data_IF_255134796807
#
_entry.id   IF_255134796807
#
_cell.length_a   1.000
_cell.length_b   1.000
_cell.length_c   1.000
_cell.angle_alpha   90.00
_cell.angle_beta   90.00
_cell.angle_gamma   90.00
#
_symmetry.space_group_name_H-M   'P 1'
#
loop_
_entity.id
_entity.type
_entity.pdbx_description
1 polymer ?
2 non-polymer ?
3 non-polymer ?
4 non-polymer ?
5 water ?
#
# COMPACT_ATOMS: atom_id res chain seq x y z
N UNK A 1 13.50 22.71 18.30
CA UNK A 1 13.70 21.95 17.08
C UNK A 1 14.54 22.69 16.05
N UNK A 2 15.47 21.96 15.43
CA UNK A 2 16.26 22.48 14.32
C UNK A 2 16.27 21.47 13.15
N UNK A 3 16.25 22.00 11.94
CA UNK A 3 16.33 21.18 10.72
C UNK A 3 17.55 20.26 10.75
N UNK A 4 17.41 19.04 10.21
CA UNK A 4 18.58 18.16 10.21
C UNK A 4 19.82 18.74 9.51
N UNK A 5 20.97 18.33 10.01
CA UNK A 5 22.26 18.83 9.54
C UNK A 5 22.99 17.79 8.70
N UNK A 6 22.36 16.62 8.51
CA UNK A 6 22.98 15.51 7.81
C UNK A 6 23.41 15.96 6.39
N UNK A 7 24.53 15.43 5.93
CA UNK A 7 25.14 15.92 4.68
C UNK A 7 24.27 15.72 3.44
N UNK A 8 23.44 14.68 3.41
CA UNK A 8 22.59 14.44 2.23
C UNK A 8 21.12 14.83 2.43
N UNK A 9 20.80 15.48 3.55
CA UNK A 9 19.43 15.90 3.78
C UNK A 9 18.96 16.88 2.71
N UNK A 10 19.83 17.78 2.22
CA UNK A 10 19.32 18.64 1.14
C UNK A 10 18.90 17.86 -0.12
N UNK A 11 19.59 16.76 -0.39
CA UNK A 11 19.31 15.87 -1.51
C UNK A 11 17.99 15.09 -1.34
N UNK A 12 17.50 15.02 -0.11
CA UNK A 12 16.23 14.32 0.20
C UNK A 12 15.06 15.27 -0.09
N UNK A 13 14.91 15.53 -1.37
CA UNK A 13 14.02 16.56 -1.88
C UNK A 13 12.56 16.35 -1.47
N UNK A 14 12.17 15.09 -1.29
CA UNK A 14 10.79 14.73 -0.87
C UNK A 14 10.52 15.06 0.61
N UNK A 15 11.56 15.45 1.35
CA UNK A 15 11.45 15.91 2.73
C UNK A 15 11.92 17.36 2.90
N UNK A 16 13.10 17.66 2.36
CA UNK A 16 13.74 18.94 2.67
C UNK A 16 13.18 20.03 1.78
N UNK A 17 12.59 19.60 0.67
CA UNK A 17 12.00 20.49 -0.32
C UNK A 17 11.44 21.77 0.23
N UNK A 18 11.61 22.83 -0.56
CA UNK A 18 11.06 24.14 -0.25
C UNK A 18 10.58 24.69 -1.60
N UNK A 19 9.73 23.89 -2.22
CA UNK A 19 9.13 24.23 -3.51
C UNK A 19 7.67 23.86 -3.37
N UNK A 20 7.28 23.55 -2.13
CA UNK A 20 5.94 23.06 -1.80
C UNK A 20 5.77 21.56 -2.13
N UNK A 21 6.63 21.04 -3.01
CA UNK A 21 6.42 19.71 -3.61
C UNK A 21 7.09 18.59 -2.81
N UNK A 22 6.60 18.37 -1.59
CA UNK A 22 7.20 17.39 -0.69
C UNK A 22 6.16 16.76 0.22
N UNK A 23 6.59 15.89 1.12
CA UNK A 23 5.70 15.10 1.94
C UNK A 23 5.26 15.83 3.23
N UNK A 24 5.61 17.13 3.31
CA UNK A 24 5.26 17.98 4.46
C UNK A 24 5.66 17.37 5.81
N UNK A 25 6.87 16.84 5.87
CA UNK A 25 7.35 16.17 7.08
C UNK A 25 7.96 17.16 8.06
N UNK A 26 8.58 18.22 7.55
CA UNK A 26 9.17 19.22 8.45
C UNK A 26 8.09 19.77 9.37
N UNK A 27 6.89 19.97 8.83
CA UNK A 27 5.79 20.47 9.64
C UNK A 27 5.45 19.54 10.82
N UNK A 28 5.61 18.23 10.64
CA UNK A 28 5.37 17.28 11.74
C UNK A 28 6.52 17.30 12.74
N UNK A 29 7.74 17.29 12.22
CA UNK A 29 8.93 17.36 13.05
C UNK A 29 8.86 18.60 13.95
N UNK A 30 8.46 19.72 13.37
CA UNK A 30 8.43 20.99 14.09
C UNK A 30 7.36 21.00 15.21
N UNK A 31 6.30 20.21 15.03
CA UNK A 31 5.26 20.00 16.05
C UNK A 31 5.78 19.04 17.12
N UNK A 32 6.97 18.50 16.92
CA UNK A 32 7.59 17.62 17.90
C UNK A 32 7.48 16.13 17.65
N UNK A 33 7.01 15.75 16.46
CA UNK A 33 6.78 14.35 16.13
C UNK A 33 7.86 13.87 15.15
N UNK A 34 8.70 12.95 15.63
CA UNK A 34 9.82 12.39 14.93
C UNK A 34 9.83 10.86 15.03
N UNK A 35 8.78 10.27 15.61
CA UNK A 35 8.65 8.81 15.71
C UNK A 35 9.05 8.16 17.04
N UNK A 36 9.34 8.96 18.06
CA UNK A 36 9.74 8.42 19.35
C UNK A 36 8.72 7.37 19.81
N UNK A 37 9.21 6.19 20.21
CA UNK A 37 8.40 5.18 20.84
C UNK A 37 7.68 4.26 19.88
N UNK A 38 7.81 4.55 18.59
CA UNK A 38 7.20 3.74 17.56
C UNK A 38 8.23 2.79 16.98
N UNK A 39 7.77 1.62 16.57
CA UNK A 39 8.61 0.52 16.11
C UNK A 39 8.14 0.06 14.74
N UNK A 40 9.06 0.05 13.77
CA UNK A 40 8.73 -0.30 12.38
C UNK A 40 9.64 -1.43 11.92
N UNK A 41 9.10 -2.37 11.14
CA UNK A 41 9.92 -3.47 10.66
C UNK A 41 9.80 -3.66 9.14
N UNK A 42 10.95 -3.77 8.46
CA UNK A 42 11.03 -3.98 7.00
C UNK A 42 11.04 -5.46 6.68
N UNK A 43 10.00 -5.96 6.02
CA UNK A 43 9.93 -7.38 5.68
C UNK A 43 10.53 -7.53 4.28
N UNK A 44 11.79 -7.95 4.22
CA UNK A 44 12.48 -7.93 2.92
C UNK A 44 13.71 -8.86 2.94
N UNK A 45 14.85 -8.41 2.38
CA UNK A 45 15.98 -9.31 2.17
C UNK A 45 17.02 -9.22 3.29
N UNK A 46 16.62 -8.57 4.38
CA UNK A 46 17.50 -8.36 5.53
C UNK A 46 17.83 -6.89 5.81
N UNK A 47 18.52 -6.65 6.91
CA UNK A 47 18.89 -5.30 7.27
C UNK A 47 20.31 -5.24 7.86
N UNK A 48 21.09 -4.29 7.36
CA UNK A 48 22.45 -4.09 7.81
C UNK A 48 22.41 -3.32 9.12
N UNK A 49 22.22 -4.04 10.23
CA UNK A 49 21.95 -3.40 11.52
C UNK A 49 23.08 -2.54 12.05
N UNK A 50 24.29 -2.80 11.56
CA UNK A 50 25.49 -2.05 11.95
C UNK A 50 25.76 -0.86 11.01
N UNK A 51 24.85 -0.61 10.08
CA UNK A 51 25.00 0.60 9.26
C UNK A 51 25.10 1.84 10.16
N UNK A 52 26.10 2.71 9.91
CA UNK A 52 26.29 3.93 10.70
C UNK A 52 25.06 4.85 10.80
N UNK A 53 24.21 4.89 9.77
CA UNK A 53 22.93 5.59 9.85
C UNK A 53 21.69 4.80 10.33
N UNK A 54 21.86 3.52 10.64
CA UNK A 54 20.80 2.72 11.26
C UNK A 54 21.07 2.26 12.70
N UNK A 55 22.33 1.95 13.02
CA UNK A 55 22.65 1.28 14.29
C UNK A 55 22.01 2.00 15.50
N UNK A 56 21.98 3.32 15.45
CA UNK A 56 21.49 4.10 16.58
C UNK A 56 20.00 3.89 16.85
N UNK A 57 19.26 3.48 15.81
CA UNK A 57 17.83 3.23 15.93
C UNK A 57 17.47 1.75 15.80
N UNK A 58 18.46 0.89 15.64
CA UNK A 58 18.18 -0.52 15.38
C UNK A 58 17.53 -1.21 16.58
N UNK A 59 16.57 -2.06 16.30
CA UNK A 59 15.82 -2.74 17.35
C UNK A 59 15.75 -4.21 17.07
N UNK A 60 16.50 -5.01 17.85
CA UNK A 60 16.49 -6.46 17.68
C UNK A 60 15.11 -7.01 17.91
N UNK A 61 14.29 -6.29 18.68
CA UNK A 61 12.94 -6.73 19.01
C UNK A 61 12.03 -6.64 17.81
N UNK A 62 12.44 -5.86 16.80
CA UNK A 62 11.66 -5.68 15.60
C UNK A 62 12.20 -6.50 14.43
N UNK A 63 13.15 -7.40 14.73
CA UNK A 63 13.87 -8.09 13.67
C UNK A 63 13.91 -9.58 13.88
N UNK A 64 13.99 -10.29 12.78
CA UNK A 64 14.21 -11.72 12.80
C UNK A 64 14.74 -12.21 11.45
N UNK A 65 15.28 -13.42 11.43
CA UNK A 65 15.75 -14.03 10.19
C UNK A 65 14.96 -15.31 9.99
N UNK A 66 13.93 -15.21 9.13
CA UNK A 66 13.07 -16.34 8.85
C UNK A 66 13.73 -17.28 7.86
N UNK A 67 14.64 -16.75 7.05
CA UNK A 67 15.30 -17.62 6.08
C UNK A 67 16.17 -18.65 6.80
N UNK A 68 16.92 -18.20 7.81
CA UNK A 68 17.84 -19.08 8.53
C UNK A 68 17.33 -19.48 9.92
N UNK A 69 16.17 -18.93 10.29
CA UNK A 69 15.55 -19.24 11.58
C UNK A 69 16.50 -18.89 12.72
N UNK A 70 16.89 -17.61 12.80
CA UNK A 70 17.69 -17.08 13.91
C UNK A 70 17.36 -15.59 14.07
N UNK A 71 17.75 -14.97 15.19
CA UNK A 71 17.34 -13.58 15.46
C UNK A 71 17.97 -12.47 14.61
N UNK A 72 19.05 -12.76 13.90
CA UNK A 72 19.90 -11.72 13.30
C UNK A 72 19.59 -11.56 11.80
N UNK A 73 19.06 -10.39 11.41
CA UNK A 73 18.58 -10.20 10.04
C UNK A 73 19.64 -9.71 9.07
N UNK A 74 20.92 -9.83 9.44
CA UNK A 74 21.98 -9.29 8.61
C UNK A 74 21.91 -9.91 7.23
N UNK A 75 22.04 -9.08 6.18
CA UNK A 75 21.93 -9.64 4.83
C UNK A 75 23.20 -10.33 4.38
N UNK A 76 23.10 -11.10 3.31
CA UNK A 76 24.24 -11.71 2.64
C UNK A 76 24.78 -10.78 1.55
N UNK A 77 26.11 -10.72 1.46
CA UNK A 77 26.78 -9.83 0.52
C UNK A 77 27.19 -10.58 -0.77
N UNK A 78 26.81 -10.01 -1.91
CA UNK A 78 27.07 -10.63 -3.19
C UNK A 78 27.52 -9.54 -4.17
N UNK A 79 28.12 -9.96 -5.27
CA UNK A 79 28.68 -8.99 -6.21
C UNK A 79 27.60 -8.07 -6.81
N UNK A 80 26.40 -8.60 -7.02
CA UNK A 80 25.29 -7.83 -7.58
C UNK A 80 24.50 -7.07 -6.51
N UNK A 81 24.90 -7.22 -5.26
CA UNK A 81 24.22 -6.52 -4.15
C UNK A 81 22.75 -6.84 -4.12
N UNK A 82 22.44 -8.11 -4.37
CA UNK A 82 21.06 -8.58 -4.39
C UNK A 82 20.27 -8.24 -3.12
N UNK A 83 20.95 -8.18 -1.97
CA UNK A 83 20.23 -8.07 -0.70
C UNK A 83 20.35 -6.68 -0.10
N UNK A 84 20.36 -5.68 -0.97
CA UNK A 84 20.48 -4.30 -0.57
C UNK A 84 19.15 -3.65 -0.19
N UNK A 85 18.05 -4.30 -0.58
CA UNK A 85 16.76 -3.60 -0.58
C UNK A 85 16.24 -3.25 0.82
N UNK A 86 16.34 -4.18 1.75
CA UNK A 86 15.83 -3.95 3.10
C UNK A 86 16.56 -2.82 3.80
N UNK A 87 17.88 -2.76 3.59
CA UNK A 87 18.68 -1.71 4.19
C UNK A 87 18.31 -0.35 3.63
N UNK A 88 18.08 -0.28 2.31
CA UNK A 88 17.62 0.96 1.69
C UNK A 88 16.28 1.42 2.29
N UNK A 89 15.34 0.48 2.40
CA UNK A 89 14.02 0.81 2.87
C UNK A 89 14.06 1.25 4.35
N UNK A 90 14.89 0.58 5.15
CA UNK A 90 15.00 0.86 6.60
C UNK A 90 15.43 2.31 6.87
N UNK A 91 16.42 2.74 6.09
CA UNK A 91 16.86 4.12 6.12
C UNK A 91 15.80 5.13 5.77
N UNK A 92 14.91 4.81 4.83
CA UNK A 92 13.87 5.75 4.48
C UNK A 92 12.96 6.04 5.68
N UNK A 93 12.66 5.01 6.44
CA UNK A 93 11.81 5.14 7.61
C UNK A 93 12.55 5.83 8.74
N UNK A 94 13.79 5.42 9.00
CA UNK A 94 14.40 5.67 10.33
C UNK A 94 15.91 5.88 10.39
N UNK A 95 16.53 6.29 9.29
CA UNK A 95 17.94 6.65 9.39
C UNK A 95 18.12 7.73 10.46
N UNK A 96 19.23 7.62 11.20
CA UNK A 96 19.54 8.54 12.29
C UNK A 96 19.76 9.94 11.76
N UNK A 97 19.30 10.94 12.51
CA UNK A 97 19.47 12.34 12.18
C UNK A 97 20.64 12.95 12.93
N UNK A 98 21.18 14.01 12.34
CA UNK A 98 22.13 14.89 13.02
C UNK A 98 23.42 14.21 13.42
N UNK A 99 23.82 13.22 12.63
CA UNK A 99 24.98 12.42 12.96
C UNK A 99 26.03 12.46 11.85
N UNK A 100 25.93 13.43 10.95
CA UNK A 100 26.94 13.66 9.93
C UNK A 100 27.06 12.58 8.89
N UNK A 101 26.04 11.74 8.82
CA UNK A 101 26.04 10.60 7.91
C UNK A 101 24.79 10.60 7.05
N UNK A 102 24.98 10.46 5.74
CA UNK A 102 23.91 10.32 4.75
C UNK A 102 22.77 11.34 4.99
N UNK A 103 21.53 10.86 5.03
CA UNK A 103 20.39 11.73 5.25
C UNK A 103 19.70 11.36 6.53
N UNK A 104 18.37 11.47 6.53
CA UNK A 104 17.58 11.07 7.69
C UNK A 104 16.34 10.25 7.29
N UNK A 105 15.79 9.53 8.25
CA UNK A 105 14.50 8.87 8.03
C UNK A 105 13.38 9.87 8.22
N UNK A 106 12.22 9.55 7.67
CA UNK A 106 11.01 10.30 7.97
C UNK A 106 10.76 10.31 9.47
N UNK A 107 10.96 9.16 10.08
CA UNK A 107 10.74 8.97 11.52
C UNK A 107 12.08 8.70 12.20
N UNK A 108 12.90 9.74 12.27
CA UNK A 108 14.29 9.54 12.64
C UNK A 108 14.53 9.24 14.10
N UNK A 109 13.49 9.28 14.94
CA UNK A 109 13.61 8.80 16.32
C UNK A 109 12.79 7.55 16.57
N UNK A 110 12.26 6.94 15.50
CA UNK A 110 11.62 5.66 15.61
C UNK A 110 12.66 4.57 15.71
N UNK A 111 12.24 3.40 16.17
CA UNK A 111 13.08 2.23 16.21
C UNK A 111 12.80 1.40 14.98
N UNK A 112 13.83 0.83 14.40
CA UNK A 112 13.69 0.15 13.12
C UNK A 112 14.28 -1.25 13.22
N UNK A 113 13.57 -2.20 12.66
CA UNK A 113 14.06 -3.55 12.51
C UNK A 113 13.81 -4.07 11.10
N UNK A 114 14.26 -5.29 10.86
CA UNK A 114 13.98 -5.93 9.60
C UNK A 114 13.80 -7.41 9.78
N UNK A 115 13.00 -7.99 8.91
CA UNK A 115 12.90 -9.43 8.83
C UNK A 115 13.57 -9.88 7.56
N UNK A 116 14.53 -10.78 7.71
CA UNK A 116 15.22 -11.37 6.57
C UNK A 116 14.37 -12.55 6.18
N UNK A 117 13.70 -12.41 5.04
CA UNK A 117 12.78 -13.42 4.58
C UNK A 117 12.73 -13.65 3.07
N UNK A 118 13.35 -12.77 2.27
CA UNK A 118 13.31 -12.93 0.81
C UNK A 118 14.50 -13.72 0.25
N UNK A 119 15.54 -13.86 1.05
CA UNK A 119 16.79 -14.48 0.58
C UNK A 119 16.77 -15.98 0.89
N UNK A 120 15.89 -16.69 0.21
CA UNK A 120 15.65 -18.10 0.48
C UNK A 120 14.35 -18.47 -0.18
N UNK A 121 13.86 -19.70 0.07
CA UNK A 121 12.62 -20.13 -0.53
C UNK A 121 11.50 -19.46 0.24
N UNK A 122 10.65 -18.74 -0.48
CA UNK A 122 9.59 -17.95 0.16
C UNK A 122 8.28 -18.71 0.07
N UNK A 123 7.96 -19.40 1.14
CA UNK A 123 6.76 -20.21 1.19
C UNK A 123 5.64 -19.44 1.89
N UNK A 124 4.44 -20.00 1.88
CA UNK A 124 3.33 -19.43 2.61
C UNK A 124 3.71 -19.28 4.08
N UNK A 125 4.37 -20.29 4.62
CA UNK A 125 4.74 -20.31 6.02
C UNK A 125 5.76 -19.22 6.34
N UNK A 126 6.71 -19.00 5.44
CA UNK A 126 7.71 -17.95 5.63
C UNK A 126 7.03 -16.58 5.70
N UNK A 127 6.07 -16.38 4.82
CA UNK A 127 5.34 -15.12 4.76
C UNK A 127 4.56 -14.91 6.06
N UNK A 128 3.84 -15.95 6.49
CA UNK A 128 3.03 -15.84 7.70
C UNK A 128 3.88 -15.53 8.92
N UNK A 129 5.07 -16.12 8.99
CA UNK A 129 5.93 -15.94 10.14
C UNK A 129 6.45 -14.51 10.20
N UNK A 130 6.71 -13.94 9.02
CA UNK A 130 7.20 -12.57 8.90
C UNK A 130 6.11 -11.56 9.28
N UNK A 131 4.91 -11.73 8.73
CA UNK A 131 3.77 -10.86 9.04
C UNK A 131 3.41 -10.90 10.52
N UNK A 132 3.67 -12.03 11.16
CA UNK A 132 3.28 -12.23 12.55
C UNK A 132 4.40 -12.03 13.57
N UNK A 133 5.52 -11.46 13.14
CA UNK A 133 6.62 -11.29 14.07
C UNK A 133 6.26 -10.31 15.18
N UNK A 134 6.42 -10.72 16.44
CA UNK A 134 6.28 -9.82 17.60
C UNK A 134 5.24 -8.71 17.49
N UNK A 135 3.97 -9.09 17.27
CA UNK A 135 2.88 -8.17 16.92
C UNK A 135 2.48 -7.20 18.03
N UNK A 136 2.93 -7.45 19.27
CA UNK A 136 2.72 -6.49 20.34
C UNK A 136 3.95 -5.65 20.61
N UNK A 137 5.01 -5.88 19.85
CA UNK A 137 6.17 -4.99 19.92
C UNK A 137 6.28 -4.10 18.68
N UNK A 138 6.13 -4.69 17.50
CA UNK A 138 6.21 -3.94 16.25
C UNK A 138 4.86 -3.28 15.96
N UNK A 139 4.85 -1.98 15.64
CA UNK A 139 3.59 -1.29 15.32
C UNK A 139 3.20 -1.39 13.86
N UNK A 140 4.23 -1.25 13.02
CA UNK A 140 4.09 -1.02 11.59
C UNK A 140 5.05 -1.91 10.82
N UNK A 141 4.53 -2.58 9.80
CA UNK A 141 5.32 -3.43 8.94
C UNK A 141 5.31 -2.86 7.53
N UNK A 142 6.43 -2.95 6.84
CA UNK A 142 6.52 -2.38 5.48
C UNK A 142 7.03 -3.45 4.55
N UNK A 143 6.34 -3.65 3.41
CA UNK A 143 6.71 -4.72 2.49
C UNK A 143 6.30 -4.41 1.06
N UNK A 144 6.90 -5.09 0.08
CA UNK A 144 6.55 -4.84 -1.32
C UNK A 144 6.52 -6.12 -2.11
N UNK A 145 6.29 -7.24 -1.45
CA UNK A 145 6.31 -8.46 -2.23
C UNK A 145 4.93 -8.78 -2.74
N UNK A 146 4.90 -9.66 -3.72
CA UNK A 146 3.66 -10.06 -4.35
C UNK A 146 4.02 -10.81 -5.60
N UNK A 147 3.01 -11.14 -6.42
CA UNK A 147 3.21 -11.92 -7.63
C UNK A 147 4.08 -11.14 -8.58
N UNK A 148 4.75 -11.87 -9.46
CA UNK A 148 5.56 -11.26 -10.49
C UNK A 148 4.76 -10.17 -11.20
N UNK A 149 5.41 -9.01 -11.36
CA UNK A 149 4.83 -7.89 -12.06
C UNK A 149 5.00 -8.00 -13.57
N UNK A 150 4.61 -9.14 -14.15
CA UNK A 150 4.70 -9.34 -15.60
C UNK A 150 3.44 -8.93 -16.35
N UNK A 151 2.41 -8.52 -15.64
CA UNK A 151 1.17 -8.10 -16.31
C UNK A 151 0.35 -9.27 -16.82
N UNK A 152 0.70 -10.47 -16.37
CA UNK A 152 0.02 -11.72 -16.77
C UNK A 152 -0.43 -12.55 -15.59
N UNK A 153 -0.05 -12.19 -14.37
CA UNK A 153 -0.28 -13.06 -13.22
C UNK A 153 -1.44 -12.57 -12.35
N UNK A 154 -2.22 -13.51 -11.81
CA UNK A 154 -3.19 -13.19 -10.77
C UNK A 154 -2.90 -14.13 -9.63
N UNK A 155 -2.54 -13.58 -8.47
CA UNK A 155 -2.14 -14.37 -7.31
C UNK A 155 -2.12 -13.49 -6.07
N UNK A 156 -2.12 -14.12 -4.91
CA UNK A 156 -2.09 -13.38 -3.67
C UNK A 156 -1.65 -14.29 -2.54
N UNK A 157 -1.84 -13.84 -1.28
CA UNK A 157 -1.43 -14.69 -0.15
C UNK A 157 -2.19 -16.01 -0.10
N UNK A 158 -1.50 -17.08 0.24
CA UNK A 158 -2.16 -18.38 0.47
C UNK A 158 -2.67 -18.39 1.92
N UNK A 159 -3.16 -19.54 2.41
CA UNK A 159 -3.94 -19.56 3.65
C UNK A 159 -3.22 -19.06 4.89
N UNK A 160 -1.97 -19.46 5.08
CA UNK A 160 -1.31 -19.07 6.31
C UNK A 160 -1.07 -17.58 6.36
N UNK A 161 -0.62 -17.01 5.24
CA UNK A 161 -0.38 -15.57 5.19
C UNK A 161 -1.67 -14.77 5.31
N UNK A 162 -2.74 -15.22 4.68
CA UNK A 162 -4.05 -14.58 4.82
C UNK A 162 -4.47 -14.56 6.28
N UNK A 163 -4.31 -15.70 6.96
CA UNK A 163 -4.67 -15.78 8.39
C UNK A 163 -3.79 -14.89 9.26
N UNK A 164 -2.52 -14.74 8.88
CA UNK A 164 -1.62 -13.85 9.62
C UNK A 164 -1.99 -12.39 9.43
N UNK A 165 -2.42 -12.01 8.23
CA UNK A 165 -2.91 -10.64 8.04
C UNK A 165 -4.10 -10.42 8.96
N UNK A 166 -4.99 -11.40 9.00
CA UNK A 166 -6.23 -11.22 9.77
C UNK A 166 -5.97 -11.19 11.25
N UNK A 167 -5.15 -12.14 11.73
CA UNK A 167 -4.73 -12.16 13.13
C UNK A 167 -4.02 -10.84 13.47
N UNK A 168 -3.19 -10.36 12.54
CA UNK A 168 -2.47 -9.11 12.73
C UNK A 168 -3.39 -7.92 12.98
N UNK A 169 -4.36 -7.69 12.09
CA UNK A 169 -5.20 -6.53 12.24
C UNK A 169 -6.20 -6.73 13.40
N UNK A 170 -6.53 -7.98 13.70
CA UNK A 170 -7.46 -8.32 14.78
C UNK A 170 -6.88 -8.19 16.16
N UNK A 171 -5.73 -8.83 16.35
CA UNK A 171 -5.11 -9.00 17.66
C UNK A 171 -3.81 -8.24 17.86
N UNK A 172 -3.15 -7.85 16.76
CA UNK A 172 -1.90 -7.16 16.87
C UNK A 172 -2.03 -5.85 17.65
N UNK A 173 -0.90 -5.37 18.17
CA UNK A 173 -0.85 -4.09 18.89
C UNK A 173 -1.96 -4.03 19.94
N UNK A 174 -2.03 -5.08 20.75
CA UNK A 174 -2.94 -5.09 21.89
C UNK A 174 -4.40 -4.99 21.47
N UNK A 175 -4.70 -5.32 20.22
CA UNK A 175 -6.05 -5.21 19.71
C UNK A 175 -6.31 -4.06 18.74
N UNK A 176 -5.37 -3.12 18.62
CA UNK A 176 -5.54 -1.97 17.77
C UNK A 176 -5.27 -2.35 16.31
N UNK A 177 -4.43 -3.37 16.12
CA UNK A 177 -4.18 -3.92 14.81
C UNK A 177 -2.84 -3.51 14.23
N UNK A 178 -2.05 -4.50 13.83
CA UNK A 178 -0.86 -4.26 13.04
C UNK A 178 -1.17 -3.36 11.85
N UNK A 179 -0.28 -2.43 11.55
CA UNK A 179 -0.46 -1.64 10.35
C UNK A 179 0.48 -2.20 9.28
N UNK A 180 -0.09 -2.81 8.23
CA UNK A 180 0.72 -3.38 7.15
C UNK A 180 0.76 -2.39 5.96
N UNK A 181 1.90 -1.77 5.73
CA UNK A 181 2.04 -0.80 4.63
C UNK A 181 2.64 -1.51 3.44
N UNK A 182 2.02 -1.34 2.26
CA UNK A 182 2.41 -2.12 1.10
C UNK A 182 2.65 -1.24 -0.14
N UNK A 183 3.63 -1.64 -0.93
CA UNK A 183 3.84 -1.04 -2.25
C UNK A 183 2.91 -1.70 -3.25
N UNK A 184 2.39 -0.94 -4.21
CA UNK A 184 1.37 -1.48 -5.11
C UNK A 184 1.88 -2.17 -6.36
N UNK A 185 3.16 -2.05 -6.63
CA UNK A 185 3.75 -2.84 -7.68
C UNK A 185 4.61 -2.02 -8.63
N UNK A 186 5.46 -2.73 -9.37
CA UNK A 186 6.34 -2.09 -10.32
C UNK A 186 6.12 -2.53 -11.78
N UNK A 187 4.94 -3.04 -12.10
CA UNK A 187 4.69 -3.64 -13.42
C UNK A 187 4.14 -2.74 -14.49
N UNK A 188 4.29 -1.44 -14.33
CA UNK A 188 3.77 -0.47 -15.30
C UNK A 188 4.18 -0.69 -16.75
N UNK A 189 5.44 -1.04 -16.98
CA UNK A 189 5.94 -1.28 -18.36
C UNK A 189 5.17 -2.42 -19.02
N UNK A 190 4.69 -3.35 -18.21
CA UNK A 190 4.00 -4.54 -18.71
C UNK A 190 2.48 -4.37 -18.67
N UNK A 191 2.03 -3.13 -18.43
CA UNK A 191 0.60 -2.81 -18.28
C UNK A 191 -0.08 -3.58 -17.17
N UNK A 192 0.63 -3.86 -16.09
CA UNK A 192 0.05 -4.60 -14.99
C UNK A 192 -1.01 -3.74 -14.26
N UNK A 193 -1.94 -4.42 -13.59
CA UNK A 193 -3.10 -3.78 -12.99
C UNK A 193 -3.09 -4.34 -11.57
N UNK A 194 -2.90 -3.50 -10.55
CA UNK A 194 -2.52 -4.03 -9.25
C UNK A 194 -3.64 -4.73 -8.47
N UNK A 195 -4.89 -4.71 -8.93
CA UNK A 195 -5.91 -5.53 -8.26
C UNK A 195 -5.69 -7.03 -8.52
N UNK A 196 -4.79 -7.37 -9.46
CA UNK A 196 -4.40 -8.77 -9.71
C UNK A 196 -3.31 -9.25 -8.74
N UNK A 197 -2.97 -8.40 -7.78
CA UNK A 197 -1.98 -8.70 -6.73
C UNK A 197 -2.72 -8.71 -5.39
N UNK A 198 -2.99 -9.91 -4.86
CA UNK A 198 -3.76 -10.05 -3.63
C UNK A 198 -3.16 -9.50 -2.35
N UNK A 199 -1.87 -9.17 -2.35
CA UNK A 199 -1.25 -8.56 -1.20
C UNK A 199 -1.63 -7.09 -1.13
N UNK A 200 -1.45 -6.39 -2.25
CA UNK A 200 -1.79 -4.97 -2.27
C UNK A 200 -3.31 -4.77 -2.31
N UNK A 201 -4.04 -5.68 -2.96
CA UNK A 201 -5.49 -5.56 -3.14
C UNK A 201 -6.28 -5.88 -1.83
N UNK A 202 -5.57 -6.30 -0.80
CA UNK A 202 -6.18 -6.64 0.50
C UNK A 202 -6.66 -5.42 1.25
N UNK A 203 -7.75 -5.56 1.99
CA UNK A 203 -8.16 -4.45 2.87
C UNK A 203 -7.22 -4.28 4.04
N UNK A 204 -6.46 -5.34 4.34
CA UNK A 204 -5.60 -5.35 5.51
C UNK A 204 -4.30 -4.59 5.29
N UNK A 205 -3.98 -4.34 4.04
CA UNK A 205 -2.77 -3.64 3.68
C UNK A 205 -3.12 -2.22 3.28
N UNK A 206 -2.33 -1.29 3.76
CA UNK A 206 -2.50 0.09 3.46
C UNK A 206 -1.53 0.35 2.29
N UNK A 207 -2.10 0.46 1.09
CA UNK A 207 -1.32 0.41 -0.13
C UNK A 207 -0.98 1.75 -0.72
N UNK A 208 0.26 1.82 -1.20
CA UNK A 208 0.90 3.07 -1.61
C UNK A 208 1.54 2.94 -2.98
N UNK A 209 1.32 3.97 -3.81
CA UNK A 209 1.91 4.10 -5.15
C UNK A 209 2.86 5.29 -5.20
N UNK A 210 3.43 5.57 -6.38
CA UNK A 210 4.49 6.56 -6.52
C UNK A 210 4.14 7.74 -7.40
N UNK A 211 4.81 8.86 -7.15
CA UNK A 211 4.78 10.01 -8.05
C UNK A 211 6.22 10.43 -8.33
N UNK A 212 6.48 10.89 -9.54
CA UNK A 212 7.81 11.41 -9.85
C UNK A 212 7.98 12.82 -9.28
N UNK A 213 9.23 13.29 -9.29
CA UNK A 213 9.54 14.62 -8.76
C UNK A 213 8.71 15.70 -9.40
N UNK A 214 8.49 15.62 -10.71
CA UNK A 214 7.74 16.68 -11.39
C UNK A 214 6.22 16.44 -11.29
N UNK A 215 5.82 15.45 -10.49
CA UNK A 215 4.42 15.22 -10.17
C UNK A 215 3.70 14.33 -11.17
N UNK A 216 4.43 13.45 -11.84
CA UNK A 216 3.82 12.57 -12.84
C UNK A 216 3.73 11.11 -12.41
N UNK A 217 2.98 10.32 -13.17
CA UNK A 217 2.85 8.89 -12.92
C UNK A 217 4.06 8.18 -13.56
N UNK A 218 4.94 7.59 -12.73
CA UNK A 218 6.18 6.97 -13.22
C UNK A 218 5.93 5.79 -14.15
N UNK A 219 6.90 5.53 -15.00
CA UNK A 219 6.79 4.44 -15.96
C UNK A 219 6.40 3.12 -15.31
N UNK A 220 6.89 2.89 -14.09
CA UNK A 220 6.74 1.57 -13.44
C UNK A 220 5.43 1.41 -12.64
N UNK A 221 4.69 2.49 -12.49
CA UNK A 221 3.46 2.49 -11.72
C UNK A 221 2.37 1.53 -12.22
N UNK A 222 1.71 0.86 -11.30
CA UNK A 222 0.47 0.15 -11.60
C UNK A 222 -0.74 0.87 -11.00
N UNK A 223 -1.76 1.07 -11.83
CA UNK A 223 -3.01 1.68 -11.41
C UNK A 223 -3.95 0.59 -10.94
N UNK A 224 -4.68 0.87 -9.86
CA UNK A 224 -5.79 0.01 -9.41
C UNK A 224 -6.63 0.69 -8.32
N UNK A 225 -7.86 0.20 -8.13
CA UNK A 225 -8.79 0.85 -7.19
C UNK A 225 -8.45 0.57 -5.74
N UNK A 226 -7.55 -0.38 -5.49
CA UNK A 226 -7.25 -0.82 -4.12
C UNK A 226 -6.23 0.10 -3.45
N UNK A 227 -5.49 0.87 -4.25
CA UNK A 227 -4.50 1.80 -3.70
C UNK A 227 -5.19 2.94 -2.89
N UNK A 228 -4.55 3.35 -1.81
CA UNK A 228 -5.08 4.39 -0.95
C UNK A 228 -4.40 5.74 -1.17
N UNK A 229 -3.09 5.73 -1.41
CA UNK A 229 -2.36 6.99 -1.47
C UNK A 229 -0.95 6.85 -2.06
N UNK A 230 -0.23 7.96 -2.07
CA UNK A 230 1.01 8.10 -2.82
C UNK A 230 2.15 8.77 -2.04
N UNK A 231 3.39 8.32 -2.31
CA UNK A 231 4.56 9.09 -1.93
C UNK A 231 5.52 9.17 -3.09
N UNK A 232 6.40 10.16 -3.02
CA UNK A 232 7.38 10.37 -4.07
C UNK A 232 8.32 9.18 -4.22
N UNK A 233 8.73 8.93 -5.47
CA UNK A 233 9.83 8.05 -5.77
C UNK A 233 10.52 8.53 -7.05
N UNK A 234 11.17 7.61 -7.77
CA UNK A 234 11.96 7.94 -8.96
C UNK A 234 11.14 8.12 -10.21
N UNK A 235 11.75 8.68 -11.25
CA UNK A 235 11.09 8.96 -12.50
C UNK A 235 12.10 8.85 -13.63
N UNK A 236 12.12 9.87 -14.48
CA UNK A 236 13.05 9.94 -15.60
C UNK A 236 14.41 10.47 -15.16
N UNK A 237 15.32 10.61 -16.11
CA UNK A 237 16.69 10.91 -15.74
C UNK A 237 16.95 12.37 -15.40
N UNK A 238 15.92 13.20 -15.52
CA UNK A 238 16.03 14.59 -15.07
C UNK A 238 15.44 14.78 -13.66
N UNK A 239 14.79 13.74 -13.17
CA UNK A 239 14.12 13.78 -11.88
C UNK A 239 14.98 13.07 -10.84
N UNK A 240 15.03 13.63 -9.63
CA UNK A 240 15.82 13.01 -8.57
C UNK A 240 15.20 11.71 -8.05
N UNK A 241 15.96 10.96 -7.28
CA UNK A 241 15.47 9.66 -6.80
C UNK A 241 15.48 9.62 -5.27
N UNK A 242 15.43 8.43 -4.71
CA UNK A 242 15.37 8.34 -3.25
C UNK A 242 16.77 8.16 -2.66
N UNK A 243 17.05 8.95 -1.63
CA UNK A 243 18.38 9.04 -1.02
C UNK A 243 18.34 8.36 0.34
N UNK A 244 19.15 7.33 0.53
CA UNK A 244 19.02 6.55 1.75
C UNK A 244 20.24 5.69 2.02
N UNK A 245 20.16 4.93 3.11
CA UNK A 245 21.21 4.00 3.50
C UNK A 245 21.30 2.83 2.51
N UNK A 246 22.53 2.44 2.17
CA UNK A 246 22.75 1.31 1.27
C UNK A 246 23.66 0.28 1.92
N UNK A 247 23.63 -0.92 1.36
CA UNK A 247 24.46 -2.02 1.76
C UNK A 247 25.95 -1.62 1.79
N UNK A 248 26.72 -2.26 2.68
CA UNK A 248 28.16 -2.00 2.78
C UNK A 248 28.40 -0.61 3.40
N UNK A 249 27.48 -0.17 4.25
CA UNK A 249 27.63 1.06 5.02
C UNK A 249 27.71 2.29 4.12
N UNK A 250 26.99 2.27 3.02
CA UNK A 250 27.06 3.34 2.02
C UNK A 250 25.80 4.21 2.03
N UNK A 251 25.84 5.28 1.25
CA UNK A 251 24.69 6.15 1.08
C UNK A 251 24.37 6.20 -0.42
N UNK A 252 23.16 5.79 -0.79
CA UNK A 252 22.76 5.80 -2.21
C UNK A 252 21.86 7.00 -2.50
N UNK A 253 21.97 7.52 -3.71
CA UNK A 253 21.06 8.56 -4.19
C UNK A 253 20.15 8.01 -5.32
N UNK A 254 20.13 6.67 -5.47
CA UNK A 254 19.50 6.06 -6.63
C UNK A 254 18.57 4.89 -6.27
N UNK A 255 17.84 5.03 -5.17
CA UNK A 255 16.82 4.05 -4.77
C UNK A 255 15.57 4.42 -5.57
N UNK A 256 14.92 3.42 -6.15
CA UNK A 256 13.91 3.63 -7.19
C UNK A 256 12.64 2.76 -7.05
N UNK A 257 11.60 3.12 -7.78
CA UNK A 257 10.42 2.29 -7.87
C UNK A 257 9.45 2.40 -6.72
N UNK A 258 8.37 1.64 -6.84
CA UNK A 258 7.25 1.80 -5.91
C UNK A 258 7.65 1.24 -4.56
N UNK A 259 8.64 0.36 -4.55
CA UNK A 259 9.12 -0.22 -3.33
C UNK A 259 9.84 0.78 -2.46
N UNK A 260 10.24 1.91 -3.04
CA UNK A 260 10.80 3.00 -2.25
C UNK A 260 9.70 3.91 -1.68
N UNK A 261 8.46 3.80 -2.19
CA UNK A 261 7.40 4.66 -1.69
C UNK A 261 6.78 4.13 -0.42
N UNK A 262 6.63 2.82 -0.32
CA UNK A 262 6.00 2.26 0.85
C UNK A 262 6.71 2.65 2.16
N UNK A 263 8.05 2.59 2.19
CA UNK A 263 8.78 2.95 3.42
C UNK A 263 8.61 4.42 3.84
N UNK A 264 8.52 5.35 2.90
CA UNK A 264 8.23 6.73 3.25
C UNK A 264 6.84 6.80 3.88
N UNK A 265 5.88 6.06 3.34
CA UNK A 265 4.56 6.02 3.95
C UNK A 265 4.64 5.44 5.37
N UNK A 266 5.38 4.34 5.51
CA UNK A 266 5.57 3.72 6.82
C UNK A 266 6.11 4.74 7.86
N UNK A 267 7.06 5.55 7.43
CA UNK A 267 7.63 6.59 8.29
C UNK A 267 6.61 7.65 8.69
N UNK A 268 5.84 8.11 7.71
CA UNK A 268 4.77 9.07 7.99
C UNK A 268 3.73 8.49 8.96
N UNK A 269 3.47 7.22 8.81
CA UNK A 269 2.48 6.56 9.65
C UNK A 269 3.02 6.43 11.08
N UNK A 270 4.33 6.21 11.22
CA UNK A 270 4.98 6.24 12.53
C UNK A 270 4.84 7.60 13.22
N UNK A 271 5.05 8.70 12.50
CA UNK A 271 4.83 10.04 13.05
C UNK A 271 3.39 10.17 13.52
N UNK A 272 2.46 9.67 12.72
CA UNK A 272 1.05 9.80 13.05
C UNK A 272 0.67 8.98 14.28
N UNK A 273 1.26 7.79 14.42
CA UNK A 273 0.99 6.95 15.58
C UNK A 273 1.58 7.56 16.84
N UNK A 274 2.74 8.20 16.70
CA UNK A 274 3.29 8.95 17.82
C UNK A 274 2.28 10.01 18.25
N UNK A 275 1.63 10.64 17.29
CA UNK A 275 0.67 11.69 17.60
C UNK A 275 -0.59 11.17 18.29
N UNK A 276 -0.91 9.90 18.04
CA UNK A 276 -2.08 9.27 18.67
C UNK A 276 -1.86 7.78 18.65
N UNK A 277 -1.33 7.27 19.76
CA UNK A 277 -0.97 5.86 19.83
C UNK A 277 -2.18 4.96 19.93
N UNK A 278 -3.38 5.53 20.07
CA UNK A 278 -4.59 4.71 20.11
C UNK A 278 -5.27 4.51 18.77
N UNK A 279 -4.66 4.99 17.68
CA UNK A 279 -5.22 4.77 16.35
C UNK A 279 -5.23 3.29 15.96
N UNK A 280 -6.36 2.78 15.48
CA UNK A 280 -6.42 1.40 15.03
C UNK A 280 -5.99 1.34 13.56
N UNK A 281 -5.89 0.12 13.05
CA UNK A 281 -5.46 -0.12 11.69
C UNK A 281 -6.47 0.51 10.74
N UNK A 282 -7.75 0.52 11.10
CA UNK A 282 -8.75 1.20 10.28
C UNK A 282 -8.67 2.71 10.43
N UNK A 283 -8.48 3.20 11.66
CA UNK A 283 -8.35 4.65 11.87
C UNK A 283 -7.26 5.17 10.94
N UNK A 284 -6.16 4.45 10.82
CA UNK A 284 -5.03 4.94 10.04
C UNK A 284 -5.44 5.06 8.57
N UNK A 285 -6.19 4.09 8.08
CA UNK A 285 -6.62 4.19 6.70
C UNK A 285 -7.53 5.39 6.52
N UNK A 286 -8.44 5.62 7.47
CA UNK A 286 -9.32 6.80 7.42
C UNK A 286 -8.50 8.10 7.38
N UNK A 287 -7.44 8.19 8.18
CA UNK A 287 -6.63 9.42 8.20
C UNK A 287 -6.00 9.66 6.83
N UNK A 288 -5.52 8.59 6.22
CA UNK A 288 -4.88 8.70 4.91
C UNK A 288 -5.89 9.15 3.85
N UNK A 289 -7.08 8.57 3.91
CA UNK A 289 -8.15 8.98 3.00
C UNK A 289 -8.46 10.48 3.16
N UNK A 290 -8.64 10.94 4.39
CA UNK A 290 -9.04 12.33 4.65
C UNK A 290 -7.97 13.38 4.35
N UNK A 291 -6.71 13.04 4.51
CA UNK A 291 -5.68 14.09 4.52
C UNK A 291 -4.76 14.09 3.33
N UNK A 292 -4.84 13.06 2.49
CA UNK A 292 -3.94 13.02 1.34
C UNK A 292 -4.30 14.07 0.28
N UNK A 293 -3.28 14.56 -0.41
CA UNK A 293 -3.41 15.73 -1.30
C UNK A 293 -3.23 15.42 -2.80
N UNK A 294 -4.30 15.58 -3.59
CA UNK A 294 -4.16 15.48 -5.04
C UNK A 294 -3.38 16.62 -5.66
N UNK A 295 -3.33 17.77 -4.98
CA UNK A 295 -3.00 19.05 -5.59
C UNK A 295 -1.91 19.01 -6.64
N UNK A 296 -0.71 18.58 -6.29
CA UNK A 296 0.40 18.74 -7.24
C UNK A 296 0.62 17.52 -8.15
N UNK A 297 -0.40 16.67 -8.29
CA UNK A 297 -0.19 15.40 -8.95
C UNK A 297 -0.95 15.30 -10.25
N UNK A 298 -0.22 15.03 -11.32
CA UNK A 298 -0.83 14.94 -12.63
C UNK A 298 -1.30 13.53 -12.98
N UNK A 299 -2.57 13.41 -13.29
CA UNK A 299 -3.13 12.15 -13.79
C UNK A 299 -4.28 12.46 -14.70
N UNK A 300 -4.60 11.53 -15.59
CA UNK A 300 -5.72 11.70 -16.51
C UNK A 300 -7.00 11.06 -16.01
N UNK A 301 -7.00 10.54 -14.79
CA UNK A 301 -8.18 9.85 -14.30
C UNK A 301 -8.68 10.35 -12.94
N UNK A 302 -8.33 11.57 -12.58
CA UNK A 302 -8.88 12.13 -11.34
C UNK A 302 -10.38 12.20 -11.50
N UNK A 303 -11.08 11.80 -10.46
CA UNK A 303 -12.53 11.86 -10.44
C UNK A 303 -13.00 12.11 -9.01
N UNK A 304 -14.11 12.82 -8.86
CA UNK A 304 -14.62 13.16 -7.56
C UNK A 304 -15.70 12.19 -7.13
N UNK A 305 -15.54 11.60 -5.97
CA UNK A 305 -16.43 10.54 -5.53
C UNK A 305 -17.70 11.08 -4.88
N UNK A 306 -18.52 10.20 -4.32
CA UNK A 306 -19.82 10.63 -3.80
C UNK A 306 -19.76 11.53 -2.58
N UNK A 307 -18.61 11.61 -1.94
CA UNK A 307 -18.49 12.46 -0.75
C UNK A 307 -17.58 13.66 -1.06
N UNK A 308 -17.29 13.88 -2.34
CA UNK A 308 -16.54 15.08 -2.74
C UNK A 308 -15.02 15.00 -2.65
N UNK A 309 -14.46 13.80 -2.54
CA UNK A 309 -12.99 13.67 -2.54
C UNK A 309 -12.50 13.26 -3.91
N UNK A 310 -11.38 13.85 -4.34
CA UNK A 310 -10.77 13.50 -5.63
C UNK A 310 -9.94 12.23 -5.44
N UNK A 311 -10.07 11.33 -6.40
CA UNK A 311 -9.44 10.02 -6.30
C UNK A 311 -8.99 9.57 -7.67
N UNK A 312 -7.82 8.92 -7.68
CA UNK A 312 -7.20 8.44 -8.91
C UNK A 312 -6.81 6.98 -8.71
N UNK A 313 -6.80 6.21 -9.79
CA UNK A 313 -6.31 4.83 -9.70
C UNK A 313 -4.78 4.75 -9.64
N UNK A 314 -4.09 5.78 -10.13
CA UNK A 314 -2.63 5.80 -10.02
C UNK A 314 -2.19 6.26 -8.65
N UNK A 315 -2.98 7.15 -8.04
CA UNK A 315 -2.50 7.84 -6.84
C UNK A 315 -3.34 7.62 -5.58
N UNK A 316 -4.47 6.92 -5.70
CA UNK A 316 -5.44 6.89 -4.63
C UNK A 316 -5.97 8.29 -4.32
N UNK A 317 -5.93 8.66 -3.05
CA UNK A 317 -6.42 9.94 -2.58
C UNK A 317 -5.35 11.03 -2.70
N UNK A 318 -4.17 10.68 -3.21
CA UNK A 318 -3.14 11.66 -3.47
C UNK A 318 -1.92 11.48 -2.60
N UNK A 319 -1.15 12.54 -2.52
CA UNK A 319 0.11 12.48 -1.79
C UNK A 319 -0.08 12.49 -0.28
N UNK A 320 0.66 11.63 0.44
CA UNK A 320 0.64 11.69 1.90
C UNK A 320 1.20 13.06 2.34
N UNK A 321 0.66 13.56 3.44
CA UNK A 321 0.92 14.89 3.97
C UNK A 321 1.08 14.68 5.49
N UNK A 322 2.32 14.63 5.94
CA UNK A 322 2.63 14.23 7.30
C UNK A 322 2.07 15.23 8.30
N UNK A 323 2.20 16.51 7.98
CA UNK A 323 1.67 17.56 8.83
C UNK A 323 0.19 17.42 9.07
N UNK A 324 -0.54 17.17 7.99
CA UNK A 324 -1.99 16.99 8.07
C UNK A 324 -2.35 15.69 8.79
N UNK A 325 -1.57 14.63 8.58
CA UNK A 325 -1.82 13.36 9.24
C UNK A 325 -1.73 13.51 10.75
N UNK A 326 -0.63 14.11 11.20
CA UNK A 326 -0.40 14.32 12.63
C UNK A 326 -1.45 15.23 13.25
N UNK A 327 -1.84 16.25 12.51
CA UNK A 327 -2.83 17.19 13.00
C UNK A 327 -4.17 16.50 13.19
N UNK A 328 -4.63 15.77 12.16
CA UNK A 328 -5.93 15.10 12.26
C UNK A 328 -5.89 14.02 13.33
N UNK A 329 -4.75 13.33 13.44
CA UNK A 329 -4.61 12.25 14.43
C UNK A 329 -4.96 12.74 15.85
N UNK A 330 -4.54 13.98 16.15
CA UNK A 330 -4.70 14.53 17.50
C UNK A 330 -6.15 14.86 17.82
N UNK A 331 -7.01 14.87 16.82
CA UNK A 331 -8.41 15.20 17.03
C UNK A 331 -9.33 14.04 16.67
N UNK A 332 -8.76 12.88 16.43
CA UNK A 332 -9.52 11.79 15.84
C UNK A 332 -10.28 10.96 16.87
N UNK A 333 -11.55 10.70 16.60
CA UNK A 333 -12.33 9.76 17.40
C UNK A 333 -12.29 8.39 16.75
N UNK A 334 -11.89 7.39 17.52
CA UNK A 334 -11.66 6.07 16.96
C UNK A 334 -12.98 5.56 16.38
N UNK A 335 -12.89 4.85 15.26
CA UNK A 335 -14.09 4.43 14.54
C UNK A 335 -14.87 3.28 15.21
N UNK A 336 -16.16 3.20 14.90
CA UNK A 336 -17.01 2.13 15.38
C UNK A 336 -16.57 0.77 14.83
N UNK A 337 -17.10 -0.32 15.40
CA UNK A 337 -16.77 -1.67 14.96
C UNK A 337 -16.99 -1.89 13.46
N UNK A 338 -16.09 -2.64 12.83
CA UNK A 338 -16.19 -2.95 11.43
C UNK A 338 -17.35 -3.90 11.16
N UNK A 339 -18.24 -3.52 10.25
CA UNK A 339 -19.29 -4.41 9.80
C UNK A 339 -18.91 -4.97 8.42
N UNK A 340 -19.45 -6.14 8.09
CA UNK A 340 -19.22 -6.76 6.81
C UNK A 340 -20.57 -7.29 6.32
N UNK A 341 -21.03 -6.75 5.19
CA UNK A 341 -22.30 -7.12 4.59
C UNK A 341 -22.02 -7.80 3.26
N UNK A 342 -22.43 -9.05 3.15
CA UNK A 342 -22.14 -9.89 1.99
C UNK A 342 -23.42 -10.03 1.17
N UNK A 343 -23.36 -9.64 -0.10
CA UNK A 343 -24.55 -9.67 -0.95
C UNK A 343 -24.29 -10.51 -2.21
N UNK A 344 -25.05 -11.59 -2.38
CA UNK A 344 -24.99 -12.39 -3.61
C UNK A 344 -25.80 -11.68 -4.68
N UNK A 345 -25.15 -11.25 -5.75
CA UNK A 345 -25.82 -10.41 -6.74
C UNK A 345 -26.52 -11.23 -7.83
N UNK A 346 -25.87 -12.28 -8.32
CA UNK A 346 -26.40 -13.06 -9.43
C UNK A 346 -27.39 -14.16 -9.04
N UNK A 347 -28.43 -14.29 -9.87
CA UNK A 347 -29.48 -15.29 -9.73
C UNK A 347 -29.30 -16.38 -10.79
N UNK A 348 -28.37 -16.18 -11.71
CA UNK A 348 -28.11 -17.12 -12.79
C UNK A 348 -26.83 -16.64 -13.45
N UNK A 349 -26.08 -17.54 -14.09
CA UNK A 349 -24.88 -17.08 -14.82
C UNK A 349 -25.22 -16.14 -15.99
N UNK A 350 -24.27 -15.27 -16.35
CA UNK A 350 -24.51 -14.29 -17.41
C UNK A 350 -23.44 -14.37 -18.47
N UNK A 351 -23.85 -14.42 -19.72
CA UNK A 351 -22.91 -14.42 -20.81
C UNK A 351 -22.19 -13.06 -20.89
N UNK A 352 -20.87 -13.08 -21.09
CA UNK A 352 -20.11 -11.84 -21.14
C UNK A 352 -20.04 -11.31 -22.56
N UNK A 353 -19.60 -12.14 -23.49
CA UNK A 353 -19.51 -11.73 -24.88
C UNK A 353 -18.66 -10.48 -25.02
N UNK A 354 -19.18 -9.51 -25.76
CA UNK A 354 -18.49 -8.26 -26.02
C UNK A 354 -18.60 -7.34 -24.83
N UNK A 355 -19.72 -7.45 -24.11
CA UNK A 355 -20.01 -6.54 -23.02
C UNK A 355 -21.14 -7.09 -22.16
N UNK A 356 -21.01 -6.89 -20.84
CA UNK A 356 -22.05 -7.27 -19.89
C UNK A 356 -22.22 -6.17 -18.84
N UNK A 357 -23.47 -5.85 -18.54
CA UNK A 357 -23.77 -4.93 -17.45
C UNK A 357 -24.71 -5.62 -16.48
N UNK A 358 -24.35 -5.63 -15.20
CA UNK A 358 -25.19 -6.23 -14.17
C UNK A 358 -25.55 -5.15 -13.16
N UNK A 359 -26.84 -4.88 -13.03
CA UNK A 359 -27.35 -3.87 -12.12
C UNK A 359 -28.13 -4.51 -11.00
N UNK A 360 -27.87 -4.06 -9.78
CA UNK A 360 -28.60 -4.55 -8.63
C UNK A 360 -28.78 -3.52 -7.54
N UNK A 361 -30.01 -3.40 -7.05
CA UNK A 361 -30.31 -2.48 -5.96
C UNK A 361 -30.21 -3.26 -4.66
N UNK A 362 -29.38 -2.76 -3.76
CA UNK A 362 -29.11 -3.45 -2.52
C UNK A 362 -29.50 -2.54 -1.36
N UNK A 363 -29.72 -3.14 -0.20
CA UNK A 363 -30.07 -2.42 1.02
C UNK A 363 -28.89 -2.33 1.97
N UNK A 364 -27.78 -2.98 1.61
CA UNK A 364 -26.58 -2.98 2.47
C UNK A 364 -26.92 -3.45 3.88
N UNK A 365 -27.63 -4.57 3.92
CA UNK A 365 -27.96 -5.25 5.17
C UNK A 365 -28.84 -4.42 6.09
N UNK A 366 -29.72 -3.63 5.49
CA UNK A 366 -30.71 -2.88 6.24
C UNK A 366 -31.45 -3.78 7.21
N UNK A 367 -31.64 -3.29 8.43
CA UNK A 367 -32.40 -3.99 9.45
C UNK A 367 -31.56 -4.94 10.27
N UNK A 368 -30.30 -5.14 9.87
CA UNK A 368 -29.45 -6.18 10.50
C UNK A 368 -28.25 -5.56 11.21
N UNK A 369 -27.56 -6.36 12.05
CA UNK A 369 -26.40 -5.89 12.80
C UNK A 369 -25.19 -5.53 11.91
N UNK A 370 -25.20 -5.96 10.66
CA UNK A 370 -24.13 -5.57 9.74
C UNK A 370 -24.59 -4.53 8.71
N UNK A 371 -25.67 -3.83 9.01
CA UNK A 371 -26.11 -2.71 8.19
C UNK A 371 -24.98 -1.69 8.08
N UNK A 372 -24.69 -1.26 6.85
CA UNK A 372 -23.64 -0.29 6.64
C UNK A 372 -24.19 0.94 5.95
N UNK A 373 -23.98 2.10 6.57
CA UNK A 373 -24.37 3.38 6.00
C UNK A 373 -23.15 4.20 5.62
N UNK A 374 -21.98 3.79 6.11
CA UNK A 374 -20.74 4.49 5.87
C UNK A 374 -19.70 3.48 5.39
N UNK A 375 -19.48 3.42 4.09
CA UNK A 375 -18.61 2.41 3.52
C UNK A 375 -17.16 2.69 3.85
N UNK A 376 -16.37 1.63 4.00
CA UNK A 376 -14.94 1.75 3.96
C UNK A 376 -14.50 1.09 2.66
N UNK A 377 -13.96 -0.12 2.72
CA UNK A 377 -13.66 -0.87 1.51
C UNK A 377 -14.92 -1.50 0.93
N UNK A 378 -14.89 -1.75 -0.38
CA UNK A 378 -15.87 -2.62 -1.05
C UNK A 378 -15.11 -3.62 -1.90
N UNK A 379 -15.61 -4.85 -1.97
CA UNK A 379 -15.07 -5.87 -2.88
C UNK A 379 -16.17 -6.35 -3.81
N UNK A 380 -15.76 -6.64 -5.04
CA UNK A 380 -16.56 -7.43 -5.95
C UNK A 380 -15.81 -8.74 -6.16
N UNK A 381 -16.34 -9.82 -5.57
CA UNK A 381 -15.73 -11.14 -5.71
C UNK A 381 -16.34 -11.79 -6.95
N UNK A 382 -15.53 -11.93 -7.98
CA UNK A 382 -16.04 -12.39 -9.27
C UNK A 382 -15.51 -13.76 -9.63
N UNK A 383 -16.41 -14.59 -10.13
CA UNK A 383 -16.03 -15.85 -10.76
C UNK A 383 -16.49 -15.81 -12.22
N UNK A 384 -15.53 -15.97 -13.13
CA UNK A 384 -15.86 -15.89 -14.55
C UNK A 384 -14.87 -16.69 -15.39
N UNK A 385 -15.34 -17.13 -16.55
CA UNK A 385 -14.50 -17.75 -17.55
C UNK A 385 -14.33 -16.74 -18.65
N UNK A 386 -13.20 -16.76 -19.32
CA UNK A 386 -12.99 -15.95 -20.52
C UNK A 386 -11.82 -16.55 -21.28
N UNK A 387 -11.82 -16.39 -22.60
CA UNK A 387 -10.79 -17.02 -23.43
C UNK A 387 -9.45 -16.30 -23.40
N UNK A 388 -9.48 -14.98 -23.21
CA UNK A 388 -8.26 -14.15 -23.11
C UNK A 388 -8.42 -13.08 -22.03
N UNK A 389 -7.91 -13.38 -20.83
CA UNK A 389 -8.19 -12.59 -19.63
C UNK A 389 -7.85 -11.11 -19.78
N UNK A 390 -6.70 -10.83 -20.36
CA UNK A 390 -6.21 -9.47 -20.48
C UNK A 390 -7.02 -8.55 -21.37
N UNK A 391 -7.92 -9.10 -22.17
CA UNK A 391 -8.75 -8.25 -23.00
C UNK A 391 -9.92 -7.63 -22.22
N UNK A 392 -10.19 -8.17 -21.04
CA UNK A 392 -11.23 -7.65 -20.18
C UNK A 392 -10.86 -6.34 -19.47
N UNK A 393 -11.82 -5.44 -19.36
CA UNK A 393 -11.80 -4.33 -18.41
C UNK A 393 -13.08 -4.48 -17.60
N UNK A 394 -12.99 -4.19 -16.30
CA UNK A 394 -14.12 -4.37 -15.40
C UNK A 394 -14.26 -3.12 -14.55
N UNK A 395 -15.48 -2.59 -14.44
CA UNK A 395 -15.75 -1.39 -13.63
C UNK A 395 -16.92 -1.67 -12.69
N UNK A 396 -16.93 -0.94 -11.58
CA UNK A 396 -17.97 -1.04 -10.56
C UNK A 396 -18.43 0.38 -10.24
N UNK A 397 -19.72 0.65 -10.38
CA UNK A 397 -20.26 1.99 -10.10
C UNK A 397 -21.13 1.91 -8.84
N UNK A 398 -20.88 2.78 -7.88
CA UNK A 398 -21.65 2.82 -6.65
C UNK A 398 -22.95 3.57 -6.87
N UNK A 399 -23.92 3.42 -5.93
CA UNK A 399 -25.21 4.13 -6.10
C UNK A 399 -25.06 5.66 -6.22
N UNK A 400 -24.09 6.22 -5.50
CA UNK A 400 -23.82 7.65 -5.56
C UNK A 400 -23.12 8.07 -6.88
N UNK A 401 -22.62 7.10 -7.65
CA UNK A 401 -22.19 7.37 -9.01
C UNK A 401 -20.70 7.21 -9.26
N UNK A 402 -19.97 6.72 -8.26
CA UNK A 402 -18.53 6.64 -8.37
C UNK A 402 -18.11 5.39 -9.14
N UNK A 403 -17.40 5.61 -10.24
CA UNK A 403 -16.89 4.53 -11.09
C UNK A 403 -15.47 4.09 -10.67
N UNK A 404 -15.38 2.87 -10.20
CA UNK A 404 -14.09 2.28 -9.86
C UNK A 404 -13.75 1.34 -10.97
N UNK A 405 -12.54 1.47 -11.51
CA UNK A 405 -11.96 0.45 -12.36
C UNK A 405 -11.42 -0.70 -11.52
N UNK A 406 -12.07 -1.84 -11.64
CA UNK A 406 -11.64 -3.02 -10.92
C UNK A 406 -10.49 -3.74 -11.65
N UNK A 407 -10.48 -3.63 -12.98
CA UNK A 407 -9.50 -4.30 -13.80
C UNK A 407 -9.39 -3.53 -15.10
N UNK A 408 -8.19 -3.07 -15.44
CA UNK A 408 -7.94 -2.49 -16.76
C UNK A 408 -7.43 -3.60 -17.67
N UNK A 409 -7.55 -3.39 -18.98
CA UNK A 409 -6.94 -4.28 -19.97
C UNK A 409 -5.46 -4.54 -19.63
N UNK A 410 -5.05 -5.80 -19.70
CA UNK A 410 -3.66 -6.18 -19.50
C UNK A 410 -3.26 -6.94 -20.75
N UNK A 411 -2.74 -6.23 -21.75
CA UNK A 411 -2.56 -6.78 -23.10
C UNK A 411 -1.69 -8.03 -23.15
N UNK A 412 -0.74 -8.16 -22.24
CA UNK A 412 0.11 -9.32 -22.24
C UNK A 412 -0.54 -10.56 -21.62
N UNK A 413 -1.69 -10.39 -20.97
CA UNK A 413 -2.28 -11.51 -20.20
C UNK A 413 -3.14 -12.35 -21.12
N UNK A 414 -2.59 -13.45 -21.63
CA UNK A 414 -3.36 -14.32 -22.53
C UNK A 414 -3.92 -15.55 -21.82
N UNK A 415 -3.99 -15.49 -20.49
CA UNK A 415 -4.57 -16.58 -19.74
C UNK A 415 -6.01 -16.94 -20.15
N UNK A 416 -6.29 -18.23 -20.11
CA UNK A 416 -7.63 -18.76 -20.38
C UNK A 416 -8.26 -19.25 -19.09
N UNK A 417 -7.63 -18.90 -17.96
CA UNK A 417 -8.05 -19.37 -16.66
C UNK A 417 -9.15 -18.53 -15.99
N UNK A 418 -9.44 -17.33 -16.51
CA UNK A 418 -10.46 -16.47 -15.91
C UNK A 418 -10.12 -16.07 -14.48
N UNK A 419 -11.16 -15.84 -13.68
CA UNK A 419 -11.04 -15.47 -12.27
C UNK A 419 -11.87 -16.42 -11.41
N UNK A 420 -11.27 -16.92 -10.35
CA UNK A 420 -11.95 -17.88 -9.49
C UNK A 420 -12.20 -17.23 -8.15
N UNK A 421 -13.41 -16.72 -7.98
CA UNK A 421 -13.77 -16.02 -6.75
C UNK A 421 -12.68 -15.01 -6.35
N UNK A 422 -12.28 -14.18 -7.32
CA UNK A 422 -11.25 -13.17 -7.08
C UNK A 422 -11.88 -11.88 -6.54
N UNK A 423 -11.42 -11.45 -5.38
CA UNK A 423 -11.95 -10.26 -4.73
C UNK A 423 -11.33 -8.97 -5.22
N UNK A 424 -11.87 -8.34 -6.26
CA UNK A 424 -11.36 -7.03 -6.66
C UNK A 424 -11.78 -5.97 -5.60
N UNK A 425 -10.83 -5.19 -5.08
CA UNK A 425 -11.16 -4.23 -4.02
C UNK A 425 -11.09 -2.77 -4.48
N UNK A 426 -12.02 -1.94 -4.02
CA UNK A 426 -11.92 -0.50 -4.25
C UNK A 426 -12.03 0.32 -2.98
N UNK A 427 -11.16 1.31 -2.88
CA UNK A 427 -11.19 2.30 -1.79
C UNK A 427 -11.89 3.61 -2.20
N UNK A 428 -12.36 3.69 -3.44
CA UNK A 428 -12.76 4.96 -4.05
C UNK A 428 -14.13 5.43 -3.58
N UNK A 429 -14.86 4.55 -2.90
CA UNK A 429 -16.18 4.89 -2.39
C UNK A 429 -16.20 5.01 -0.87
N UNK A 430 -15.01 5.16 -0.29
CA UNK A 430 -14.87 5.37 1.15
C UNK A 430 -15.79 6.51 1.64
N UNK A 431 -16.53 6.25 2.71
CA UNK A 431 -17.49 7.18 3.35
C UNK A 431 -18.82 7.40 2.63
N UNK A 432 -18.98 6.83 1.45
CA UNK A 432 -20.28 6.81 0.77
C UNK A 432 -21.31 5.93 1.48
N UNK A 433 -22.56 6.21 1.17
CA UNK A 433 -23.68 5.34 1.57
C UNK A 433 -23.88 4.33 0.44
N UNK A 434 -23.71 3.03 0.76
CA UNK A 434 -23.72 1.99 -0.27
C UNK A 434 -25.12 1.47 -0.61
N UNK A 435 -26.15 2.07 -0.04
CA UNK A 435 -27.53 1.67 -0.34
C UNK A 435 -27.96 2.20 -1.70
N UNK A 436 -28.59 1.35 -2.49
CA UNK A 436 -29.07 1.73 -3.79
C UNK A 436 -28.47 0.84 -4.87
N UNK A 437 -28.46 1.35 -6.10
CA UNK A 437 -28.12 0.53 -7.25
C UNK A 437 -26.63 0.54 -7.55
N UNK A 438 -26.02 -0.65 -7.53
CA UNK A 438 -24.64 -0.82 -7.96
C UNK A 438 -24.67 -1.37 -9.38
N UNK A 439 -23.65 -1.02 -10.15
CA UNK A 439 -23.55 -1.49 -11.54
C UNK A 439 -22.18 -2.07 -11.77
N UNK A 440 -22.15 -3.32 -12.24
CA UNK A 440 -20.92 -3.98 -12.66
C UNK A 440 -20.87 -3.99 -14.18
N UNK A 441 -19.75 -3.54 -14.75
CA UNK A 441 -19.52 -3.52 -16.20
C UNK A 441 -18.34 -4.42 -16.53
N UNK A 442 -18.50 -5.33 -17.50
CA UNK A 442 -17.38 -6.14 -17.99
C UNK A 442 -17.36 -5.93 -19.49
N UNK A 443 -16.20 -5.55 -20.03
CA UNK A 443 -16.11 -5.22 -21.44
C UNK A 443 -14.92 -5.90 -22.08
N UNK A 444 -15.13 -6.39 -23.29
CA UNK A 444 -14.03 -6.86 -24.12
C UNK A 444 -13.44 -5.66 -24.83
N UNK A 445 -12.22 -5.28 -24.46
CA UNK A 445 -11.61 -4.05 -25.00
C UNK A 445 -10.92 -4.28 -26.32
N UNK A 446 -10.84 -5.54 -26.74
CA UNK A 446 -10.18 -5.91 -27.97
C UNK A 446 -11.19 -6.02 -29.10
N UNK A 447 -10.70 -6.01 -30.34
CA UNK A 447 -11.58 -6.22 -31.48
C UNK A 447 -11.78 -7.72 -31.74
N UNK A 448 -11.08 -8.55 -30.99
CA UNK A 448 -11.18 -10.01 -31.11
C UNK A 448 -12.58 -10.47 -30.69
N UNK A 449 -13.06 -11.57 -31.27
CA UNK A 449 -14.33 -12.09 -30.83
C UNK A 449 -14.14 -13.00 -29.62
N UNK A 450 -14.25 -12.39 -28.44
CA UNK A 450 -13.96 -13.10 -27.21
C UNK A 450 -15.24 -13.61 -26.56
N UNK A 451 -15.14 -14.52 -25.61
CA UNK A 451 -16.32 -15.15 -25.05
C UNK A 451 -16.06 -15.70 -23.66
N UNK A 452 -17.10 -15.72 -22.84
CA UNK A 452 -16.98 -16.26 -21.53
C UNK A 452 -18.24 -16.01 -20.75
N UNK A 453 -18.19 -16.39 -19.48
CA UNK A 453 -19.37 -16.38 -18.64
C UNK A 453 -19.05 -15.92 -17.23
N UNK A 454 -19.88 -15.01 -16.71
CA UNK A 454 -19.80 -14.61 -15.31
C UNK A 454 -20.72 -15.50 -14.48
N UNK A 455 -20.17 -16.31 -13.58
CA UNK A 455 -21.00 -17.26 -12.83
C UNK A 455 -21.22 -16.84 -11.38
N UNK A 456 -20.44 -15.92 -10.86
CA UNK A 456 -20.69 -15.44 -9.51
C UNK A 456 -20.21 -14.01 -9.34
N UNK A 457 -21.05 -13.20 -8.70
CA UNK A 457 -20.69 -11.81 -8.33
C UNK A 457 -21.18 -11.57 -6.92
N UNK A 458 -20.25 -11.55 -5.96
CA UNK A 458 -20.57 -11.26 -4.57
C UNK A 458 -20.11 -9.84 -4.29
N UNK A 459 -21.01 -9.00 -3.82
CA UNK A 459 -20.64 -7.65 -3.42
C UNK A 459 -20.40 -7.69 -1.92
N UNK A 460 -19.20 -7.33 -1.51
CA UNK A 460 -18.88 -7.30 -0.08
C UNK A 460 -18.59 -5.87 0.36
N UNK A 461 -19.38 -5.39 1.30
CA UNK A 461 -19.31 -4.03 1.79
C UNK A 461 -18.75 -4.06 3.22
N UNK A 462 -17.80 -3.19 3.50
CA UNK A 462 -17.22 -3.04 4.83
C UNK A 462 -17.54 -1.64 5.30
N UNK A 463 -17.71 -1.46 6.62
CA UNK A 463 -17.87 -0.11 7.14
C UNK A 463 -18.67 -0.06 8.42
N UNK A 464 -19.34 1.06 8.64
CA UNK A 464 -20.02 1.33 9.91
C UNK A 464 -21.43 1.84 9.67
N UNK A 465 -22.18 2.09 10.76
CA UNK A 465 -23.58 2.56 10.68
C UNK A 465 -23.79 3.85 11.47
X LIG B 1 22.03 10.52 9.15
X LIG C 1 20.79 -14.47 10.40
X LIG D 1 -4.29 -2.79 0.39
X LIG E 1 1.75 -6.12 -10.09
X LIG F 1 16.23 -0.22 -6.04
X LIG F 1 16.84 -0.01 -4.66
X LIG F 1 14.73 -0.46 -5.89
X LIG F 1 16.87 -1.42 -6.64
X LIG F 1 16.52 1.00 -6.90
X LIG G 1 20.72 1.03 -8.19
X LIG G 1 21.38 1.93 -7.16
X LIG G 1 19.60 0.20 -7.57
X LIG G 1 21.78 0.10 -8.71
X LIG G 1 20.06 1.87 -9.29
X LIG H 1 12.29 0.98 -10.50
X LIG H 1 13.29 0.95 -11.51
X LIG H 1 11.14 0.10 -10.99
X LIG H 1 11.66 -1.21 -11.21
#
# INVERSE_FOLDING_TARGET
>A
YQEPTDPKFPQQWYLSGVTQRDLNVKAAWAQGYTGHGIVVSILDDGIEKNHPDLAGNYDPGASFDVNDQDPDPQPRYTQMNDNRHGTRCAGEVAAVANNGVCGVGVAYNARIGGVRMLDGEVTDAVEARSLGLNPNHIHIYSASWGPEDDGKTVDGPARLAEEAFFRGVSQGRGGLGSIFVWASGNGGREHDSCNCDGYTNSIYTLSISSATQFGNVPWYSEACSSTLATTYSSGNQNEKQIVTTDLRQKCTESHTGTSASAPLAAGIIALTLEANKDLTWRDMQHLVVQTSKPAHLNANDWATNGVGRKVSHSYGYGLLDAGAMVALAQDWTTVAPQRKCIIDILTEPKDIGKRLEVRKTVTACLGEPNHITRLEHAQARLTLSYNRRGDLAIHLVSPMGTRSTLLAARPHDYSADGFNDWAFMTTHSWDEDPSGEWVLEIENTSEANNYGTLTKFTLVLYGTA
>B hetero
1 CA CA
>C hetero
1 CA CA
>D hetero
1 CA CA
>E hetero
1 CA CA
>F hetero
1 PO4 P O1 O2 O3 O4
>G hetero
1 PO4 P O1 O2 O3 O4
>H hetero
1 EDO C1 O1 C2 O2
#
